data_IF_031500580004
#
_entry.id   IF_031500580004
#
_cell.length_a   1.000
_cell.length_b   1.000
_cell.length_c   1.000
_cell.angle_alpha   90.00
_cell.angle_beta   90.00
_cell.angle_gamma   90.00
#
_symmetry.space_group_name_H-M   'P 1'
#
loop_
_entity.id
_entity.type
_entity.pdbx_description
1 polymer ?
#
# COMPACT_ATOMS: atom_id res chain seq x y z
N UNK A 1 -7.95 -42.67 16.09
CA UNK A 1 -7.59 -41.73 17.28
C UNK A 1 -7.11 -39.94 16.66
N UNK A 2 -5.96 -40.87 15.28
CA UNK A 2 -5.25 -39.01 14.96
C UNK A 2 -6.52 -38.13 14.31
N UNK A 3 -7.65 -38.38 14.05
CA UNK A 3 -8.56 -37.28 13.40
C UNK A 3 -9.27 -36.58 14.71
N UNK A 4 -9.32 -37.53 15.84
CA UNK A 4 -9.69 -36.59 17.13
C UNK A 4 -9.03 -35.68 17.68
N UNK A 5 -7.45 -35.55 17.78
CA UNK A 5 -6.91 -34.85 18.25
C UNK A 5 -6.43 -33.53 17.62
N UNK A 6 -6.68 -33.64 16.10
CA UNK A 6 -6.94 -32.59 14.82
C UNK A 6 -8.56 -31.64 15.17
N UNK A 7 -9.35 -32.11 15.94
CA UNK A 7 -10.79 -31.78 15.78
C UNK A 7 -10.24 -30.95 17.27
N UNK A 8 -9.48 -31.02 18.50
CA UNK A 8 -9.04 -30.38 19.43
C UNK A 8 -8.27 -29.67 19.56
N UNK A 9 -8.07 -28.77 18.16
CA UNK A 9 -7.39 -27.31 18.33
C UNK A 9 -8.26 -26.73 19.14
N UNK A 10 -7.92 -26.44 20.20
CA UNK A 10 -9.13 -25.62 21.14
C UNK A 10 -9.43 -24.61 20.45
N UNK A 11 -11.09 -23.98 20.40
CA UNK A 11 -11.24 -22.94 20.31
C UNK A 11 -9.93 -21.12 20.66
N UNK A 12 -9.40 -21.69 21.93
CA UNK A 12 -8.61 -20.97 22.04
C UNK A 12 -7.07 -20.61 21.56
N UNK A 13 -6.79 -21.57 21.13
CA UNK A 13 -5.81 -21.61 19.48
C UNK A 13 -5.95 -21.00 18.64
N UNK A 14 -7.33 -21.31 18.06
CA UNK A 14 -7.77 -20.79 16.61
C UNK A 14 -7.98 -19.16 17.40
N UNK A 15 -8.59 -18.42 18.49
CA UNK A 15 -8.44 -16.88 18.84
C UNK A 15 -7.36 -16.41 18.91
N UNK A 16 -6.40 -16.99 19.27
CA UNK A 16 -4.72 -16.62 19.08
C UNK A 16 -4.07 -16.90 17.97
N UNK A 17 -4.95 -17.71 16.93
CA UNK A 17 -3.85 -17.50 15.53
C UNK A 17 -4.58 -16.25 14.60
N UNK A 18 -6.15 -16.33 15.36
CA UNK A 18 -7.00 -14.96 14.51
C UNK A 18 -6.14 -13.36 14.63
N UNK A 19 -6.08 -13.23 16.41
CA UNK A 19 -5.64 -12.16 17.28
C UNK A 19 -3.93 -12.34 16.42
N UNK A 20 -3.26 -13.10 16.25
CA UNK A 20 -1.91 -12.83 15.49
C UNK A 20 -1.84 -12.48 14.06
N UNK A 21 -2.91 -13.04 13.35
CA UNK A 21 -3.27 -12.54 11.81
C UNK A 21 -3.48 -11.19 12.26
N UNK A 22 -4.75 -10.86 12.41
CA UNK A 22 -5.18 -9.18 12.68
C UNK A 22 -4.00 -8.22 13.14
N UNK A 23 -2.98 -8.80 14.18
CA UNK A 23 -2.37 -7.84 14.44
C UNK A 23 -1.55 -7.54 13.65
N UNK A 24 -0.43 -8.70 13.03
CA UNK A 24 0.31 -8.72 11.74
C UNK A 24 -0.57 -8.24 10.54
N UNK A 25 -1.65 -8.20 10.45
CA UNK A 25 -2.37 -7.18 9.61
C UNK A 25 -2.45 -5.81 9.10
N UNK A 26 -2.56 -5.27 10.94
CA UNK A 26 -2.23 -4.27 11.21
C UNK A 26 -1.36 -3.41 11.37
N UNK A 27 -0.02 -4.09 11.51
CA UNK A 27 1.04 -3.68 11.28
C UNK A 27 1.63 -3.64 9.65
N UNK A 28 1.18 -4.16 8.68
CA UNK A 28 1.41 -4.43 7.40
C UNK A 28 0.19 -2.71 6.76
N UNK A 29 -0.54 -2.67 7.56
CA UNK A 29 -1.00 -1.41 6.99
C UNK A 29 -0.85 -0.15 7.56
N UNK A 30 -0.15 -0.33 8.62
CA UNK A 30 1.04 0.99 9.08
C UNK A 30 2.14 0.93 8.15
N UNK A 31 2.58 0.20 7.71
CA UNK A 31 3.59 -0.04 6.20
C UNK A 31 3.89 0.73 5.50
N UNK A 32 1.70 0.47 4.83
CA UNK A 32 1.86 0.79 3.52
C UNK A 32 1.22 2.51 3.92
N UNK A 33 0.92 2.79 5.14
CA UNK A 33 0.48 4.15 5.49
C UNK A 33 1.95 4.93 5.09
N UNK A 34 2.84 4.69 6.05
CA UNK A 34 4.05 4.78 6.28
C UNK A 34 4.82 5.56 4.60
N UNK A 35 4.85 3.76 3.76
CA UNK A 35 5.24 4.13 2.21
C UNK A 35 4.83 5.16 1.54
N UNK A 36 3.25 5.71 1.63
CA UNK A 36 2.60 6.60 1.34
C UNK A 36 2.90 8.29 1.66
N UNK A 37 3.72 8.21 3.12
CA UNK A 37 3.85 9.40 3.36
C UNK A 37 5.59 9.72 2.90
N UNK A 38 5.78 8.53 2.99
CA UNK A 38 7.56 8.33 2.20
C UNK A 38 7.77 9.16 0.49
N UNK A 39 6.68 8.79 0.20
CA UNK A 39 6.56 8.82 -1.66
C UNK A 39 6.12 10.28 -1.85
N UNK A 40 5.39 10.97 -0.69
CA UNK A 40 4.82 12.52 -1.11
C UNK A 40 6.08 13.35 -0.69
N UNK A 41 7.29 12.58 0.49
CA UNK A 41 8.19 13.45 0.94
C UNK A 41 9.32 13.76 -0.16
N UNK A 42 9.59 12.70 -0.92
CA UNK A 42 10.47 12.47 -1.71
C UNK A 42 9.55 13.04 -3.14
N UNK A 43 8.88 13.12 -3.51
CA UNK A 43 8.35 13.92 -4.66
C UNK A 43 8.02 15.20 -4.23
N UNK A 44 7.86 15.78 -3.29
CA UNK A 44 8.08 17.09 -2.85
C UNK A 44 9.42 17.70 -2.76
N UNK A 45 10.29 16.68 -2.19
CA UNK A 45 11.55 17.31 -2.36
C UNK A 45 12.41 17.36 -3.29
N UNK A 46 11.50 16.79 -5.03
CA UNK A 46 12.06 16.92 -5.97
C UNK A 46 11.99 18.12 -6.66
N UNK A 47 10.58 18.32 -6.16
CA UNK A 47 10.11 19.72 -6.60
C UNK A 47 10.54 21.44 -6.25
N UNK A 48 11.23 20.65 -4.97
CA UNK A 48 11.97 21.88 -3.82
C UNK A 48 13.70 21.73 -4.11
N UNK A 49 13.98 21.43 -4.69
CA UNK A 49 15.27 20.83 -4.51
C UNK A 49 15.82 21.79 -5.66
N UNK A 50 16.84 22.57 -5.03
CA UNK A 50 17.72 23.47 -5.72
C UNK A 50 19.13 23.12 -5.84
N UNK A 51 19.49 21.86 -5.07
CA UNK A 51 20.84 21.79 -4.93
C UNK A 51 21.13 20.57 -4.80
N UNK A 52 22.50 20.21 -5.19
CA UNK A 52 22.92 18.98 -5.16
C UNK A 52 22.93 18.09 -3.61
N UNK A 53 23.01 18.86 -2.60
CA UNK A 53 22.63 17.52 -1.26
C UNK A 53 21.68 17.86 -1.28
N UNK A 54 20.52 18.04 -1.53
CA UNK A 54 18.88 17.43 -1.90
C UNK A 54 18.68 16.29 -2.20
N UNK A 55 19.31 16.12 -3.63
CA UNK A 55 19.45 14.90 -4.29
C UNK A 55 19.81 13.81 -3.98
N UNK A 56 20.79 13.71 -2.39
CA UNK A 56 21.40 12.93 -2.14
C UNK A 56 20.02 12.22 -0.58
N UNK A 57 19.81 13.21 -0.25
CA UNK A 57 18.71 13.55 0.55
C UNK A 57 17.26 12.84 0.19
N UNK A 58 17.13 13.15 -1.10
CA UNK A 58 16.11 12.41 -1.79
C UNK A 58 16.17 10.29 -2.14
N UNK A 59 16.96 10.39 -2.16
CA UNK A 59 17.54 8.82 -2.34
C UNK A 59 18.26 8.43 -1.19
N UNK A 60 18.47 8.70 0.07
CA UNK A 60 18.00 8.19 1.05
C UNK A 60 16.41 7.67 1.31
N UNK A 61 15.71 8.76 1.16
CA UNK A 61 14.52 8.60 1.43
C UNK A 61 13.28 7.21 0.55
N UNK A 62 13.96 7.67 -1.03
CA UNK A 62 13.51 6.65 -1.69
C UNK A 62 13.89 4.85 -1.37
N UNK A 63 15.23 4.86 -0.84
CA UNK A 63 15.86 3.56 -0.36
C UNK A 63 14.78 3.48 0.64
N UNK A 64 14.82 4.31 1.72
CA UNK A 64 14.24 3.53 3.14
C UNK A 64 12.04 3.53 2.76
N UNK A 65 11.71 4.27 1.58
CA UNK A 65 10.55 3.82 1.20
C UNK A 65 10.35 2.42 0.93
N UNK A 66 11.66 2.06 -0.24
CA UNK A 66 11.37 0.89 -0.30
C UNK A 66 11.76 -0.52 0.41
N UNK A 67 12.37 0.10 1.48
CA UNK A 67 12.21 -1.07 2.22
C UNK A 67 11.13 -0.67 3.13
N UNK A 68 10.49 0.18 3.55
CA UNK A 68 8.87 -0.22 4.12
C UNK A 68 7.98 -0.91 3.00
N UNK A 69 8.11 -0.48 1.86
CA UNK A 69 7.05 -1.42 0.79
C UNK A 69 7.25 -2.85 0.91
N UNK A 70 8.60 -3.27 0.90
CA UNK A 70 9.23 -4.71 0.86
C UNK A 70 8.57 -5.08 2.12
N UNK A 71 8.78 -4.73 3.88
CA UNK A 71 7.93 -5.24 4.42
C UNK A 71 6.91 -5.04 5.04
N UNK A 72 5.92 -4.40 3.86
CA UNK A 72 4.33 -4.09 3.55
C UNK A 72 4.24 -5.54 2.99
N UNK A 73 4.84 -5.37 1.69
CA UNK A 73 4.51 -6.72 0.81
C UNK A 73 4.95 -8.49 1.83
N UNK A 74 5.94 -8.36 2.50
CA UNK A 74 5.76 -9.71 3.32
C UNK A 74 4.61 -10.02 4.50
N UNK A 75 3.73 -8.82 4.37
CA UNK A 75 2.67 -8.56 5.24
C UNK A 75 0.89 -9.16 4.82
N UNK A 76 1.19 -8.32 3.60
CA UNK A 76 -0.03 -8.08 2.97
C UNK A 76 -0.02 -8.71 1.59
N UNK A 77 -0.85 -8.93 0.69
CA UNK A 77 -0.83 -9.30 -0.65
C UNK A 77 0.17 -8.82 -1.04
N UNK A 78 0.64 -8.89 -2.19
CA UNK A 78 1.57 -7.44 -3.02
C UNK A 78 1.11 -6.93 -4.08
N UNK A 79 0.33 -7.54 -4.50
CA UNK A 79 -0.62 -7.03 -5.88
C UNK A 79 -1.28 -5.82 -5.33
N UNK A 80 -2.17 -6.13 -3.95
CA UNK A 80 -3.28 -5.40 -2.98
C UNK A 80 -2.02 -3.92 -2.80
N UNK A 81 -0.58 -4.53 -2.09
CA UNK A 81 0.12 -3.08 -1.98
C UNK A 81 0.30 -2.22 -3.16
N UNK A 82 0.93 -2.79 -3.60
CA UNK A 82 1.22 -1.96 -4.74
C UNK A 82 0.04 -0.60 -5.60
N UNK A 83 -1.24 -1.64 -5.61
CA UNK A 83 -2.72 -1.28 -6.26
C UNK A 83 -2.54 0.28 -4.88
N UNK A 84 -2.85 -0.11 -3.80
CA UNK A 84 -2.98 0.73 -3.04
C UNK A 84 -1.86 1.69 -2.95
N UNK A 85 -0.83 1.94 -2.88
CA UNK A 85 -0.01 2.60 -3.04
C UNK A 85 0.24 3.50 -4.31
N UNK A 86 0.07 2.59 -5.67
CA UNK A 86 -0.16 3.68 -7.17
C UNK A 86 -1.29 4.65 -6.66
N UNK A 87 -2.13 3.95 -6.69
CA UNK A 87 -3.41 4.92 -6.22
C UNK A 87 -3.58 6.25 -5.70
N UNK A 88 -2.86 5.88 -4.46
CA UNK A 88 -2.62 6.83 -3.26
C UNK A 88 -1.56 7.67 -3.97
N UNK A 89 -0.60 7.29 -4.27
CA UNK A 89 0.62 8.32 -4.62
C UNK A 89 -0.38 9.02 -5.94
N UNK A 90 -0.52 8.43 -6.65
CA UNK A 90 -1.31 9.41 -8.35
C UNK A 90 -1.81 10.17 -7.74
N UNK A 91 -2.85 10.11 -6.41
CA UNK A 91 -4.60 11.17 -6.44
C UNK A 91 -3.49 11.76 -5.48
N UNK A 92 -2.43 11.71 -4.39
CA UNK A 92 -1.78 12.42 -3.35
C UNK A 92 -0.82 13.82 -4.38
N UNK A 93 -0.13 13.03 -5.41
CA UNK A 93 0.73 14.21 -6.13
C UNK A 93 -0.14 14.79 -6.90
N UNK A 94 -1.54 14.61 -7.53
CA UNK A 94 -2.38 15.07 -8.44
C UNK A 94 -2.57 16.40 -7.39
N UNK A 95 -3.07 15.94 -6.35
CA UNK A 95 -3.39 17.03 -5.44
C UNK A 95 -2.64 18.29 -4.75
N UNK A 96 -1.26 17.68 -4.34
CA UNK A 96 -0.26 18.27 -4.05
C UNK A 96 0.50 18.69 -5.37
N UNK A 97 0.50 18.72 -6.84
CA UNK A 97 0.38 19.68 -7.61
C UNK A 97 -0.61 21.27 -7.88
N UNK A 98 -1.68 20.58 -7.71
CA UNK A 98 -2.88 21.74 -8.00
C UNK A 98 -2.89 22.56 -6.67
N UNK A 99 -2.56 22.07 -5.21
CA UNK A 99 -2.93 22.84 -3.98
C UNK A 99 -1.36 23.57 -3.57
N UNK A 100 0.03 23.06 -4.03
CA UNK A 100 0.89 23.23 -3.49
C UNK A 100 1.64 24.13 -5.11
N UNK A 101 1.46 23.53 -5.98
CA UNK A 101 2.52 24.31 -7.10
C UNK A 101 1.26 24.95 -8.14
N UNK A 102 0.52 25.28 -7.77
CA UNK A 102 -0.89 25.70 -8.59
C UNK A 102 -1.23 25.23 -10.07
N UNK A 103 -0.73 23.98 -10.26
CA UNK A 103 -0.76 23.56 -11.15
C UNK A 103 -2.31 23.48 -12.01
N UNK A 104 -2.47 23.75 -13.03
CA UNK A 104 -4.59 23.74 -13.35
C UNK A 104 -4.74 22.09 -13.70
N UNK A 105 -5.72 22.15 -12.84
CA UNK A 105 -6.03 20.99 -12.51
C UNK A 105 -6.84 20.56 -14.10
N UNK A 106 -6.15 19.50 -15.14
CA UNK A 106 -6.54 19.66 -16.45
C UNK A 106 -7.60 18.31 -15.89
N UNK A 107 -8.65 17.92 -16.80
CA UNK A 107 -9.91 17.30 -17.32
C UNK A 107 -9.27 16.18 -17.41
N UNK A 108 -7.90 15.37 -18.05
CA UNK A 108 -7.74 14.72 -18.26
C UNK A 108 -6.75 13.63 -17.33
N UNK A 109 -6.39 14.90 -16.14
CA UNK A 109 -5.98 14.00 -15.03
C UNK A 109 -6.54 13.99 -14.06
N UNK A 110 -8.51 14.29 -13.95
CA UNK A 110 -9.29 13.63 -13.60
C UNK A 110 -9.69 12.38 -13.72
N UNK A 111 -9.81 12.20 -15.24
CA UNK A 111 -10.03 11.13 -16.08
C UNK A 111 -9.06 9.80 -15.72
N UNK A 112 -7.84 10.36 -15.42
CA UNK A 112 -6.91 9.29 -15.88
C UNK A 112 -6.86 8.55 -14.12
N UNK A 113 -6.78 9.69 -12.99
CA UNK A 113 -7.23 9.15 -11.79
C UNK A 113 -8.21 8.30 -11.36
N UNK A 114 -9.35 8.82 -12.27
CA UNK A 114 -10.70 7.88 -12.08
C UNK A 114 -10.09 6.65 -12.46
N UNK A 115 -10.02 6.38 -13.95
CA UNK A 115 -9.45 5.22 -14.58
C UNK A 115 -8.65 4.17 -13.37
N UNK A 116 -7.56 4.91 -13.25
CA UNK A 116 -6.56 4.08 -12.57
C UNK A 116 -7.24 3.97 -10.86
N UNK A 117 -8.24 4.26 -9.96
CA UNK A 117 -9.08 3.98 -8.87
C UNK A 117 -9.85 3.11 -9.51
N UNK A 118 -10.69 2.96 -10.52
CA UNK A 118 -11.40 1.54 -11.19
C UNK A 118 -10.47 0.54 -11.76
N UNK A 119 -9.15 0.55 -11.99
CA UNK A 119 -8.23 -0.47 -12.28
C UNK A 119 -8.12 -1.38 -10.71
N UNK A 120 -7.23 -0.05 -9.83
CA UNK A 120 -7.70 -0.94 -8.43
C UNK A 120 -8.24 -1.49 -7.64
N UNK A 121 -9.80 -1.35 -7.72
CA UNK A 121 -10.99 -1.78 -7.07
C UNK A 121 -11.24 -2.85 -8.13
N UNK A 122 -11.57 -3.24 -9.54
CA UNK A 122 -11.32 -4.18 -10.22
C UNK A 122 -10.24 -5.13 -9.58
N UNK A 123 -9.04 -4.59 -9.81
CA UNK A 123 -7.88 -5.88 -9.31
C UNK A 123 -8.45 -6.59 -7.70
N UNK A 124 -8.96 -5.37 -7.10
CA UNK A 124 -8.75 -6.17 -5.59
C UNK A 124 -10.32 -7.15 -5.50
N UNK A 125 -11.65 -6.89 -6.72
CA UNK A 125 -12.38 -8.01 -7.02
C UNK A 125 -11.76 -9.18 -6.91
N UNK A 126 -11.15 -9.03 -8.37
CA UNK A 126 -10.72 -10.40 -8.47
C UNK A 126 -9.65 -10.98 -7.76
N UNK A 127 -8.80 -10.64 -6.89
CA UNK A 127 -7.86 -11.16 -6.17
C UNK A 127 -8.49 -11.93 -4.24
N UNK A 128 -10.30 -11.16 -4.28
CA UNK A 128 -10.88 -11.47 -3.68
C UNK A 128 -11.79 -13.27 -3.96
N UNK A 129 -12.04 -12.99 -5.37
CA UNK A 129 -12.81 -14.16 -5.90
C UNK A 129 -11.88 -15.69 -6.31
N UNK A 130 -10.58 -14.86 -5.94
CA UNK A 130 -9.52 -16.30 -5.97
C UNK A 130 -9.34 -16.85 -4.94
N UNK A 131 -9.11 -15.73 -3.86
CA UNK A 131 -8.88 -16.20 -2.39
C UNK A 131 -10.05 -17.30 -1.83
N UNK A 132 -11.37 -16.84 -2.53
CA UNK A 132 -12.32 -17.53 -2.27
C UNK A 132 -12.70 -19.34 -3.03
N UNK A 133 -12.23 -19.03 -4.46
CA UNK A 133 -12.08 -20.22 -4.98
C UNK A 133 -11.04 -21.27 -4.67
N UNK A 134 -9.99 -21.02 -3.59
CA UNK A 134 -8.65 -21.51 -3.26
C UNK A 134 -9.27 -22.32 -1.85
N UNK A 135 -10.57 -22.00 -1.35
CA UNK A 135 -11.20 -22.04 0.23
C UNK A 135 -12.05 -23.17 -0.13
N UNK A 136 -12.41 -23.71 -1.54
CA UNK A 136 -13.78 -24.75 -2.18
C UNK A 136 -12.88 -25.85 -2.58
#
# INVERSE_FOLDING_TARGET
CLVGSEMCIRDSDIIVIINCKEKKISRGWTYVVLTCIFELLWIYGFNAAESWPHFILIALIIVADFYFLEKACETIQTGTVYAIFSAVGTVCTALMDTLIFNVEFTIAKGFFIALLIAGVISLKLAENEETQAEKE
#
